data_IF_582263909767
#
_entry.id   IF_582263909767
#
_cell.length_a   1.000
_cell.length_b   1.000
_cell.length_c   1.000
_cell.angle_alpha   90.00
_cell.angle_beta   90.00
_cell.angle_gamma   90.00
#
_symmetry.space_group_name_H-M   'P 1'
#
loop_
_entity.id
_entity.type
_entity.pdbx_description
1 polymer ?
#
# COMPACT_ATOMS: atom_id res chain seq x y z
N UNK A 1 -37.33 20.49 -52.06
CA UNK A 1 -38.36 19.98 -51.81
C UNK A 1 -37.93 18.55 -51.22
N UNK A 2 -39.02 18.13 -49.92
CA UNK A 2 -38.76 17.39 -49.35
C UNK A 2 -38.44 17.11 -48.11
N UNK A 3 -38.84 17.58 -46.93
CA UNK A 3 -38.76 17.01 -45.90
C UNK A 3 -39.06 16.13 -45.46
N UNK A 4 -38.34 15.54 -44.43
CA UNK A 4 -37.63 14.38 -43.87
C UNK A 4 -38.45 14.25 -42.72
N UNK A 5 -39.14 14.08 -42.38
CA UNK A 5 -40.07 13.94 -41.11
C UNK A 5 -40.12 12.29 -40.51
N UNK A 6 -39.64 11.56 -39.48
CA UNK A 6 -40.34 10.47 -38.86
C UNK A 6 -39.69 9.93 -38.07
N UNK A 7 -40.21 10.08 -36.62
CA UNK A 7 -39.88 9.45 -35.43
C UNK A 7 -39.01 8.95 -34.60
N UNK A 8 -38.97 9.79 -33.52
CA UNK A 8 -37.88 8.70 -32.23
C UNK A 8 -38.82 8.04 -31.41
N UNK A 9 -38.28 6.48 -31.92
CA UNK A 9 -39.03 5.34 -30.99
C UNK A 9 -38.66 5.71 -29.85
N UNK A 10 -39.46 5.98 -28.55
CA UNK A 10 -39.58 5.69 -27.56
C UNK A 10 -38.62 5.11 -26.52
N UNK A 11 -37.79 4.56 -26.49
CA UNK A 11 -36.80 3.48 -25.78
C UNK A 11 -36.92 3.70 -24.42
N UNK A 12 -38.09 2.95 -23.86
CA UNK A 12 -38.05 2.72 -22.21
C UNK A 12 -37.59 1.78 -21.79
N UNK A 13 -36.59 2.56 -21.56
CA UNK A 13 -35.32 2.12 -20.64
C UNK A 13 -35.68 2.01 -19.42
N UNK A 14 -36.06 0.64 -18.47
CA UNK A 14 -35.96 0.27 -17.50
C UNK A 14 -35.17 0.19 -16.99
N UNK A 15 -35.29 1.57 -15.45
CA UNK A 15 -34.57 1.65 -14.39
C UNK A 15 -34.38 0.70 -13.60
N UNK A 16 -33.09 -0.13 -13.57
CA UNK A 16 -33.02 -1.15 -12.67
C UNK A 16 -32.43 -0.87 -11.66
N UNK A 17 -32.42 -1.11 -10.21
CA UNK A 17 -31.01 -0.40 -9.34
C UNK A 17 -30.30 -0.38 -9.27
N UNK A 18 -29.68 0.91 -9.66
CA UNK A 18 -28.00 1.05 -9.47
C UNK A 18 -27.69 0.24 -8.56
N UNK A 19 -27.04 -0.76 -8.46
CA UNK A 19 -25.84 -1.60 -7.95
C UNK A 19 -24.94 0.06 -7.07
N UNK A 20 -25.34 0.48 -5.57
CA UNK A 20 -24.46 0.98 -5.05
C UNK A 20 -23.23 0.80 -5.22
N UNK A 21 -22.37 1.04 -6.58
CA UNK A 21 -20.62 0.77 -6.52
C UNK A 21 -20.52 1.34 -5.22
N UNK A 22 -20.04 0.17 -4.24
CA UNK A 22 -19.17 1.00 -3.50
C UNK A 22 -18.08 1.40 -3.41
N UNK A 23 -17.79 2.51 -3.15
CA UNK A 23 -17.09 3.82 -2.78
C UNK A 23 -16.36 2.94 -0.96
N UNK A 24 -15.72 1.84 -1.67
CA UNK A 24 -14.54 1.12 -0.74
C UNK A 24 -13.80 2.19 0.67
N UNK A 25 -14.37 2.60 1.26
CA UNK A 25 -13.59 3.77 2.10
C UNK A 25 -12.66 3.06 2.07
N UNK A 26 -11.22 3.36 1.55
CA UNK A 26 -9.69 3.56 1.78
C UNK A 26 -9.94 3.47 3.31
N UNK A 27 -9.37 2.58 4.10
CA UNK A 27 -8.87 3.00 5.54
C UNK A 27 -7.65 4.24 5.55
N UNK A 28 -7.91 5.14 5.79
CA UNK A 28 -7.03 6.24 6.51
C UNK A 28 -6.06 5.61 7.29
N UNK A 29 -4.84 5.87 6.57
CA UNK A 29 -3.68 5.33 6.73
C UNK A 29 -3.53 5.87 8.36
N UNK A 30 -3.44 5.49 9.48
CA UNK A 30 -3.31 6.47 10.70
C UNK A 30 -1.74 6.36 10.40
N UNK A 31 -0.88 7.22 10.40
CA UNK A 31 0.70 6.85 10.33
C UNK A 31 0.67 7.61 12.03
N UNK A 32 1.40 6.75 12.47
CA UNK A 32 1.71 6.29 13.72
C UNK A 32 2.73 7.40 14.23
N UNK A 33 2.55 8.14 15.53
CA UNK A 33 3.46 9.52 15.84
C UNK A 33 4.78 9.01 15.90
N UNK A 34 6.21 9.47 15.79
CA UNK A 34 7.31 9.64 15.50
C UNK A 34 7.97 8.93 17.03
N UNK A 35 8.97 7.78 16.61
CA UNK A 35 9.40 7.72 17.90
C UNK A 35 10.51 8.26 18.87
N UNK A 36 10.27 8.90 19.59
CA UNK A 36 10.75 9.63 20.70
C UNK A 36 12.33 9.02 21.17
N UNK A 37 13.32 10.11 21.75
CA UNK A 37 14.23 9.47 22.10
C UNK A 37 14.13 9.18 23.36
N UNK A 38 14.90 7.85 23.52
CA UNK A 38 14.99 6.81 25.04
C UNK A 38 13.31 5.96 25.17
N UNK A 39 12.66 6.31 24.02
CA UNK A 39 11.65 5.14 23.86
C UNK A 39 12.31 3.75 23.56
N UNK A 40 11.84 2.72 23.94
CA UNK A 40 12.07 1.05 23.86
C UNK A 40 11.86 1.35 22.24
N UNK A 41 13.30 0.70 20.92
CA UNK A 41 12.74 0.51 20.30
C UNK A 41 11.57 -0.53 19.86
N UNK A 42 10.54 -0.58 18.96
CA UNK A 42 9.67 -1.84 18.59
C UNK A 42 10.22 -2.91 18.29
N UNK A 43 9.75 -4.10 18.41
CA UNK A 43 10.61 -5.33 18.16
C UNK A 43 10.40 -5.54 16.38
N UNK A 44 10.96 -5.72 15.79
CA UNK A 44 10.81 -5.59 14.14
C UNK A 44 11.50 -7.28 13.44
N UNK A 45 11.33 -7.72 12.54
CA UNK A 45 11.94 -8.91 11.59
C UNK A 45 11.58 -8.84 10.45
N UNK A 46 12.82 -8.52 9.59
CA UNK A 46 12.95 -8.57 8.45
C UNK A 46 13.89 -9.70 7.20
N UNK A 47 13.92 -9.78 6.07
CA UNK A 47 14.41 -10.70 5.53
C UNK A 47 15.77 -9.95 5.35
N UNK A 48 16.80 -10.59 6.17
CA UNK A 48 18.40 -9.97 5.29
C UNK A 48 19.02 -10.65 3.65
N UNK A 49 19.22 -9.84 3.79
CA UNK A 49 20.74 -10.39 2.23
C UNK A 49 21.96 -9.72 2.01
N UNK A 50 22.75 -10.46 1.68
CA UNK A 50 23.68 -10.54 1.54
C UNK A 50 24.58 -10.53 -0.21
N UNK A 51 25.70 -10.59 -0.39
CA UNK A 51 25.95 -10.37 -1.65
C UNK A 51 26.03 -12.27 -1.75
N UNK A 52 25.52 -13.41 -1.39
CA UNK A 52 25.18 -14.33 -1.69
C UNK A 52 23.70 -14.53 -1.89
N UNK A 53 22.76 -13.56 -1.26
CA UNK A 53 21.51 -13.89 -2.19
C UNK A 53 20.65 -13.47 -0.21
N UNK A 54 19.71 -14.40 -0.52
CA UNK A 54 18.30 -13.95 0.98
C UNK A 54 18.78 -14.64 2.13
N UNK A 55 19.03 -14.26 2.97
CA UNK A 55 19.21 -15.27 4.60
C UNK A 55 18.23 -16.16 4.59
N UNK A 56 18.64 -17.38 5.06
CA UNK A 56 17.67 -18.63 5.81
C UNK A 56 16.78 -18.08 6.97
N UNK A 57 17.47 -17.56 7.75
CA UNK A 57 16.47 -16.81 8.84
C UNK A 57 16.26 -15.25 8.53
N UNK A 58 15.50 -14.37 8.93
CA UNK A 58 15.53 -13.47 9.24
C UNK A 58 15.93 -12.76 10.29
N UNK A 59 16.24 -11.21 9.72
CA UNK A 59 17.02 -10.29 11.20
C UNK A 59 16.12 -10.07 12.31
N UNK A 60 16.01 -10.52 13.49
CA UNK A 60 15.28 -9.30 14.37
C UNK A 60 16.31 -8.63 15.29
N UNK A 61 15.15 -7.58 15.82
CA UNK A 61 16.04 -6.36 16.21
C UNK A 61 16.45 -6.91 17.62
N UNK A 62 16.07 -7.58 18.37
CA UNK A 62 16.42 -8.34 19.47
C UNK A 62 17.61 -9.50 19.55
N UNK A 63 17.88 -9.75 18.17
CA UNK A 63 19.02 -10.45 17.78
C UNK A 63 20.25 -9.85 18.21
N UNK A 64 20.37 -8.02 18.70
CA UNK A 64 21.43 -6.84 18.81
C UNK A 64 21.27 -6.53 20.24
N UNK A 65 20.65 -7.01 20.99
CA UNK A 65 20.69 -6.53 22.38
C UNK A 65 22.04 -6.90 23.05
N UNK A 66 22.23 -5.66 23.96
CA UNK A 66 23.35 -5.57 24.07
C UNK A 66 24.65 -4.80 23.36
N UNK A 67 24.16 -4.32 21.73
CA UNK A 67 24.76 -3.76 21.21
C UNK A 67 24.36 -2.34 20.85
N UNK A 68 25.12 -1.69 20.75
CA UNK A 68 25.18 -0.15 19.72
C UNK A 68 24.61 -0.36 18.60
N UNK A 69 23.29 -0.20 18.09
CA UNK A 69 22.95 -0.26 16.63
C UNK A 69 22.86 0.77 16.56
N UNK A 70 22.95 1.22 15.04
CA UNK A 70 22.66 2.06 14.02
C UNK A 70 21.62 1.75 12.82
N UNK A 71 19.86 2.03 12.98
CA UNK A 71 18.73 1.67 11.82
C UNK A 71 18.52 2.83 10.68
N UNK A 72 19.31 2.65 9.53
CA UNK A 72 18.85 3.46 9.08
C UNK A 72 18.03 3.00 7.24
N UNK A 73 16.70 3.44 7.26
CA UNK A 73 15.75 3.25 6.35
C UNK A 73 16.30 4.10 4.76
N UNK A 74 16.06 3.64 3.78
CA UNK A 74 16.00 3.90 2.40
C UNK A 74 14.73 3.22 1.53
N UNK A 75 14.11 4.73 1.25
CA UNK A 75 12.69 4.72 0.35
C UNK A 75 12.85 3.57 -0.79
N UNK A 76 14.24 3.25 -1.39
CA UNK A 76 14.76 2.32 -2.54
C UNK A 76 15.84 2.29 -2.53
N UNK A 77 16.29 0.59 -3.22
CA UNK A 77 17.37 -0.50 -2.95
C UNK A 77 18.19 0.60 -4.33
N UNK A 78 19.07 1.07 -4.06
CA UNK A 78 20.42 1.46 -4.96
C UNK A 78 21.19 -0.22 -5.61
N UNK A 79 19.97 -0.53 -6.49
CA UNK A 79 20.72 -1.75 -7.09
C UNK A 79 21.02 -1.52 -8.45
N UNK A 80 21.79 -2.36 -9.17
CA UNK A 80 21.79 -1.80 -10.57
C UNK A 80 20.91 -2.16 -11.05
N UNK A 81 20.52 -1.58 -12.34
CA UNK A 81 18.97 -1.69 -13.08
C UNK A 81 19.83 -3.02 -14.02
#
# INVERSE_FOLDING_TARGET
>A
MRRQSWIPALALTVAGPAAALGQGQQPQQQTPPPLEVGAVAPEFSLPGATRYGVLKHPIRLSDFKGKTVVLAFFFRARTRG
#
